data_IF_612485422420
#
_entry.id   IF_612485422420
#
_cell.length_a   1.000
_cell.length_b   1.000
_cell.length_c   1.000
_cell.angle_alpha   90.00
_cell.angle_beta   90.00
_cell.angle_gamma   90.00
#
_symmetry.space_group_name_H-M   'P 1'
#
loop_
_entity.id
_entity.type
_entity.pdbx_description
1 polymer ?
#
# COMPACT_ATOMS: atom_id res chain seq x y z
N UNK A 1 -13.48 11.83 2.24
CA UNK A 1 -13.16 10.49 1.94
C UNK A 1 -13.37 10.21 -0.01
N UNK A 2 -14.41 10.45 -0.35
CA UNK A 2 -14.63 10.34 -1.72
C UNK A 2 -13.74 10.53 -2.29
N UNK A 3 -13.31 11.87 -2.67
CA UNK A 3 -12.41 12.96 -3.46
C UNK A 3 -10.85 11.80 -3.19
N UNK A 4 -10.55 11.31 -1.79
CA UNK A 4 -8.83 10.93 -1.71
C UNK A 4 -8.96 9.71 -2.10
N UNK A 5 -9.93 9.17 -2.12
CA UNK A 5 -10.45 7.50 -2.61
C UNK A 5 -10.35 7.42 -4.06
N UNK A 6 -10.78 8.11 -4.97
CA UNK A 6 -10.80 8.63 -5.94
C UNK A 6 -9.43 9.54 -6.82
N UNK A 7 -8.70 9.98 -5.85
CA UNK A 7 -7.45 10.64 -6.28
C UNK A 7 -6.15 9.32 -6.11
N UNK A 8 -6.59 8.38 -4.74
CA UNK A 8 -5.64 7.21 -4.75
C UNK A 8 -5.56 6.41 -5.55
N UNK A 9 -7.19 5.68 -6.18
CA UNK A 9 -7.38 4.95 -7.55
C UNK A 9 -6.73 5.66 -8.87
N UNK A 10 -6.58 6.94 -8.60
CA UNK A 10 -6.35 7.48 -10.48
C UNK A 10 -5.04 7.17 -10.55
N UNK A 11 -4.02 7.52 -9.29
CA UNK A 11 -2.92 7.68 -9.01
C UNK A 11 -1.93 5.79 -8.75
N UNK A 12 -2.96 5.40 -8.60
CA UNK A 12 -2.81 3.74 -8.77
C UNK A 12 -3.28 3.16 -10.19
N UNK A 13 -4.07 3.35 -10.94
CA UNK A 13 -3.80 3.16 -12.41
C UNK A 13 -3.16 4.28 -13.20
N UNK A 14 -2.30 5.35 -13.05
CA UNK A 14 -1.58 6.03 -13.75
C UNK A 14 -0.36 5.09 -13.29
N UNK A 15 -0.20 4.87 -12.55
CA UNK A 15 1.19 3.81 -12.24
C UNK A 15 1.34 2.57 -12.96
N UNK A 16 -0.06 1.71 -13.43
CA UNK A 16 -0.18 1.13 -14.27
C UNK A 16 0.14 0.86 -15.12
N UNK A 17 -0.31 1.77 -16.06
CA UNK A 17 -1.03 2.44 -17.58
C UNK A 17 -0.44 3.47 -17.75
N UNK A 18 -0.06 4.22 -17.14
CA UNK A 18 0.50 5.91 -17.76
C UNK A 18 1.77 5.70 -17.91
N UNK A 19 2.87 6.21 -19.28
CA UNK A 19 4.01 6.49 -19.55
C UNK A 19 3.96 8.12 -19.33
N UNK A 20 3.33 8.91 -19.65
CA UNK A 20 3.05 10.16 -19.57
C UNK A 20 2.11 10.78 -19.97
N UNK A 21 1.21 12.05 -19.91
CA UNK A 21 0.46 13.32 -19.77
C UNK A 21 -0.46 12.48 -18.04
N UNK A 22 0.51 12.60 -17.21
CA UNK A 22 -0.07 12.00 -16.21
C UNK A 22 -1.50 13.15 -15.41
N UNK A 23 -2.11 13.75 -15.94
CA UNK A 23 -2.91 14.72 -15.42
C UNK A 23 -4.04 14.62 -16.63
N UNK A 24 -3.54 13.98 -17.45
CA UNK A 24 -4.73 14.03 -18.80
C UNK A 24 -5.10 15.17 -19.57
N UNK A 25 -3.75 16.25 -19.63
CA UNK A 25 -4.50 17.35 -20.07
C UNK A 25 -4.33 17.53 -21.25
N UNK A 26 -3.93 16.59 -22.11
CA UNK A 26 -4.30 16.28 -23.96
C UNK A 26 -5.40 15.29 -24.29
N UNK A 27 -5.94 14.57 -25.06
CA UNK A 27 -5.90 13.12 -25.14
C UNK A 27 -5.13 12.11 -25.31
N UNK A 28 -5.56 11.26 -24.33
CA UNK A 28 -4.82 10.31 -24.30
C UNK A 28 -4.37 9.50 -25.92
N UNK A 29 -2.85 9.55 -26.03
CA UNK A 29 -2.58 8.49 -27.24
C UNK A 29 -1.46 7.52 -27.22
N UNK A 30 -1.06 6.39 -27.83
CA UNK A 30 -0.52 5.12 -27.95
C UNK A 30 0.57 5.47 -26.92
N UNK A 31 1.16 6.71 -27.13
CA UNK A 31 2.88 7.17 -26.48
C UNK A 31 2.70 7.20 -25.69
N UNK A 32 1.49 7.62 -25.08
CA UNK A 32 1.27 8.06 -23.05
C UNK A 32 1.24 6.47 -22.56
N UNK A 33 0.67 5.35 -23.24
CA UNK A 33 0.42 4.16 -22.38
C UNK A 33 2.02 3.32 -22.64
N UNK A 34 2.13 2.73 -21.63
CA UNK A 34 3.03 1.91 -20.86
C UNK A 34 2.72 0.48 -22.06
N UNK A 35 4.47 0.39 -22.92
CA UNK A 35 4.39 -0.95 -24.14
C UNK A 35 4.01 -2.24 -23.11
N UNK A 36 4.50 -2.43 -22.21
CA UNK A 36 4.33 -3.46 -21.14
C UNK A 36 3.56 -2.74 -19.94
N UNK A 37 2.81 -3.74 -19.14
CA UNK A 37 1.61 -3.71 -18.53
C UNK A 37 1.89 -4.45 -17.36
N UNK A 38 2.50 -4.42 -16.01
CA UNK A 38 3.01 -5.14 -15.02
C UNK A 38 2.21 -4.66 -13.97
N UNK A 39 1.66 -5.24 -13.08
CA UNK A 39 0.96 -4.92 -11.95
C UNK A 39 -0.35 -5.67 -11.95
N UNK A 40 -1.45 -5.30 -10.55
CA UNK A 40 -3.02 -5.87 -10.39
C UNK A 40 -3.65 -4.28 -10.37
N UNK A 41 -4.91 -4.65 -10.89
CA UNK A 41 -6.29 -3.26 -10.33
C UNK A 41 -7.11 -4.01 -9.39
N UNK A 42 -7.34 -5.43 -9.52
CA UNK A 42 -8.51 -6.03 -8.83
C UNK A 42 -8.75 -6.10 -7.45
N UNK A 43 -7.58 -6.02 -6.36
CA UNK A 43 -7.64 -5.60 -5.24
C UNK A 43 -7.77 -4.19 -5.03
N UNK A 44 -7.05 -3.15 -5.88
CA UNK A 44 -6.51 -1.77 -5.65
C UNK A 44 -8.00 -0.79 -5.06
N UNK A 45 -9.08 -0.58 -5.32
CA UNK A 45 -10.01 0.03 -5.05
C UNK A 45 -10.37 -0.35 -3.91
N UNK A 46 -10.53 -1.84 -3.68
CA UNK A 46 -11.06 -2.31 -2.17
C UNK A 46 -9.73 -1.62 -1.27
N UNK A 47 -8.54 -1.98 -1.14
CA UNK A 47 -7.10 -1.46 -0.57
C UNK A 47 -7.21 0.00 -0.54
N UNK A 48 -7.26 0.99 -1.03
CA UNK A 48 -7.93 2.29 -1.25
C UNK A 48 -9.24 2.72 -0.53
N UNK A 49 -9.64 1.93 -0.98
CA UNK A 49 -11.29 1.70 0.60
C UNK A 49 -10.88 2.22 1.74
N UNK A 50 -10.48 0.69 2.14
CA UNK A 50 -9.95 0.72 3.52
C UNK A 50 -8.98 1.42 4.05
N UNK A 51 -7.90 1.85 3.84
CA UNK A 51 -6.95 2.64 3.98
C UNK A 51 -7.15 4.27 4.08
N UNK A 52 -8.07 4.65 3.27
CA UNK A 52 -8.80 5.81 3.07
C UNK A 52 -9.99 5.94 4.49
N UNK A 53 -10.43 5.16 4.92
CA UNK A 53 -11.10 4.46 5.92
C UNK A 53 -10.90 4.70 7.15
N UNK A 54 -9.03 3.80 7.44
CA UNK A 54 -8.45 3.85 8.70
C UNK A 54 -8.02 5.25 8.95
N UNK A 55 -6.92 6.03 7.91
CA UNK A 55 -6.57 7.27 7.79
C UNK A 55 -7.85 8.45 8.66
N UNK A 56 -9.13 8.10 8.13
CA UNK A 56 -10.02 9.04 8.95
C UNK A 56 -10.64 8.17 10.65
N UNK A 57 -10.12 7.01 11.18
CA UNK A 57 -10.53 6.76 12.26
C UNK A 57 -9.38 6.93 12.64
N UNK A 58 -8.00 7.11 12.09
CA UNK A 58 -6.56 7.62 12.76
C UNK A 58 -6.83 9.28 13.36
N UNK A 59 -7.07 9.56 12.29
CA UNK A 59 -7.23 11.05 12.32
C UNK A 59 -8.30 11.72 13.64
N UNK A 60 -9.56 10.75 13.85
CA UNK A 60 -10.32 11.12 14.45
C UNK A 60 -9.70 10.72 16.20
N UNK A 61 -9.28 9.89 16.39
CA UNK A 61 -8.65 9.55 17.50
C UNK A 61 -7.25 9.16 17.86
N UNK A 62 -6.91 10.13 17.11
CA UNK A 62 -4.89 10.20 17.28
C UNK A 62 -4.45 9.09 17.53
N UNK A 63 -4.86 8.14 16.77
CA UNK A 63 -4.29 6.84 16.97
C UNK A 63 -2.79 6.26 16.41
N UNK A 64 -1.72 5.38 16.96
CA UNK A 64 -0.54 5.17 16.39
C UNK A 64 -0.79 3.99 15.82
N UNK A 65 -1.04 4.09 14.46
CA UNK A 65 -2.04 2.71 13.36
C UNK A 65 -0.63 2.75 12.31
N UNK A 66 -0.15 1.57 11.89
CA UNK A 66 0.47 0.47 10.99
C UNK A 66 -0.06 -0.07 9.90
N UNK A 67 -0.25 0.21 8.51
CA UNK A 67 -1.18 -0.64 7.49
C UNK A 67 -0.25 -1.67 6.58
N UNK A 68 -0.61 -3.06 6.52
CA UNK A 68 -0.41 -4.09 6.06
C UNK A 68 -0.98 -4.66 5.33
N UNK A 69 -0.63 -4.54 3.91
CA UNK A 69 -1.02 -5.48 2.78
C UNK A 69 -0.94 -6.54 2.40
N UNK A 70 -1.90 -7.48 2.94
CA UNK A 70 -1.64 -9.38 2.43
C UNK A 70 -1.84 -9.51 1.11
N UNK A 71 -2.84 -9.29 0.58
CA UNK A 71 -2.64 -8.74 -1.47
C UNK A 71 -1.98 -8.08 -1.92
N UNK A 72 -0.61 -8.16 -1.60
CA UNK A 72 0.75 -7.80 -1.79
C UNK A 72 0.82 -7.05 -3.27
N UNK A 73 0.34 -8.23 -4.40
CA UNK A 73 -0.07 -7.92 -5.63
C UNK A 73 -0.61 -6.59 -5.88
N UNK A 74 -1.36 -5.68 -5.40
CA UNK A 74 -1.72 -4.83 -4.73
C UNK A 74 -0.91 -3.70 -4.79
N UNK A 75 0.08 -3.55 -4.54
CA UNK A 75 1.55 -2.67 -4.16
C UNK A 75 1.04 -0.87 -4.69
N UNK A 76 0.61 -0.91 -5.89
CA UNK A 76 0.22 0.32 -6.33
C UNK A 76 -0.90 1.34 -5.82
N UNK A 77 -1.35 0.58 -4.95
CA UNK A 77 -2.38 1.36 -3.84
C UNK A 77 -1.51 1.78 -2.90
N UNK A 78 -0.78 1.19 -2.05
CA UNK A 78 -0.31 1.44 -0.88
C UNK A 78 0.99 2.33 -1.59
N UNK A 79 1.47 2.59 -2.49
CA UNK A 79 2.40 4.03 -3.01
C UNK A 79 1.82 5.12 -3.90
N UNK A 80 0.20 4.87 -4.46
CA UNK A 80 -0.64 5.66 -4.51
C UNK A 80 -0.76 6.51 -3.26
N UNK A 81 -1.57 5.66 -1.79
CA UNK A 81 -1.64 6.39 -0.95
C UNK A 81 -0.53 7.62 -0.53
N UNK A 82 0.74 6.85 -0.06
CA UNK A 82 1.93 7.49 0.85
C UNK A 82 2.40 8.36 0.16
N UNK A 83 1.95 8.40 -1.43
CA UNK A 83 2.52 9.55 -2.51
C UNK A 83 1.38 10.43 -2.27
N UNK A 84 -0.03 10.40 -2.09
CA UNK A 84 -1.17 11.31 -1.77
C UNK A 84 -0.79 12.01 -0.42
N UNK A 85 -0.16 11.34 0.51
CA UNK A 85 0.34 11.79 1.92
C UNK A 85 1.37 12.52 1.96
N UNK A 86 1.93 12.57 1.03
CA UNK A 86 3.10 13.20 0.91
C UNK A 86 4.47 12.17 1.77
N UNK A 87 4.54 11.47 2.86
CA UNK A 87 5.58 10.87 2.93
C UNK A 87 6.77 10.03 1.71
N UNK A 88 5.52 9.50 0.95
CA UNK A 88 6.55 9.09 -0.54
C UNK A 88 7.53 10.16 -0.51
N UNK A 89 7.61 11.36 -1.29
CA UNK A 89 8.31 12.30 -2.02
C UNK A 89 8.81 13.14 -0.85
N UNK A 90 8.81 12.76 0.93
CA UNK A 90 10.03 13.27 2.06
C UNK A 90 11.22 11.96 2.06
N UNK A 91 10.76 10.86 1.62
CA UNK A 91 11.66 9.68 1.53
C UNK A 91 12.65 9.87 0.01
N UNK A 92 11.76 10.12 -1.25
CA UNK A 92 12.25 10.26 -2.30
C UNK A 92 12.18 11.47 -2.95
N UNK A 93 12.53 12.52 -2.79
CA UNK A 93 12.57 13.85 -3.28
C UNK A 93 12.37 13.79 -4.61
N UNK A 94 13.20 13.38 -5.59
CA UNK A 94 13.09 12.70 -6.55
C UNK A 94 11.47 12.73 -7.13
N UNK A 95 10.79 12.24 -6.30
CA UNK A 95 9.30 12.42 -6.63
C UNK A 95 8.71 13.07 -6.00
N UNK A 96 8.59 14.18 -7.10
CA UNK A 96 8.12 15.55 -5.97
C UNK A 96 6.51 15.20 -6.61
N UNK A 97 5.60 16.13 -5.59
CA UNK A 97 4.39 16.34 -5.60
C UNK A 97 3.62 17.00 -6.61
N UNK A 98 4.26 16.98 -7.62
CA UNK A 98 4.01 17.90 -9.34
C UNK A 98 3.63 16.79 -10.38
N UNK A 99 3.61 17.49 -11.35
CA UNK A 99 3.73 16.74 -12.70
C UNK A 99 4.52 16.24 -13.18
N UNK A 100 5.74 16.73 -12.85
CA UNK A 100 6.97 15.97 -13.09
C UNK A 100 7.39 14.66 -12.23
N UNK A 101 7.33 15.00 -10.93
CA UNK A 101 7.18 13.96 -9.65
C UNK A 101 5.99 12.86 -10.29
N UNK A 102 4.90 13.21 -10.47
CA UNK A 102 4.00 12.47 -11.06
C UNK A 102 4.25 11.14 -12.01
N UNK A 103 4.77 12.09 -13.00
CA UNK A 103 5.19 11.47 -13.96
C UNK A 103 6.25 10.15 -13.80
N UNK A 104 7.27 10.86 -12.85
CA UNK A 104 7.85 9.66 -12.38
C UNK A 104 7.21 8.48 -11.92
N UNK A 105 7.16 8.68 -10.66
CA UNK A 105 5.90 7.65 -10.26
C UNK A 105 5.17 6.79 -11.42
N UNK A 106 4.46 7.43 -11.94
CA UNK A 106 4.36 6.50 -13.12
C UNK A 106 5.11 5.86 -13.90
N UNK A 107 5.82 6.23 -14.64
CA UNK A 107 7.02 5.76 -15.09
C UNK A 107 8.19 4.36 -14.21
N UNK A 108 8.40 4.44 -13.17
CA UNK A 108 9.10 3.78 -12.15
C UNK A 108 8.27 2.67 -11.80
N UNK A 109 7.18 2.38 -11.33
CA UNK A 109 6.25 1.20 -11.02
C UNK A 109 6.24 0.03 -11.83
N UNK A 110 6.81 -0.97 -11.24
CA UNK A 110 7.18 -1.87 -12.34
C UNK A 110 8.19 -1.83 -13.50
N UNK A 111 9.19 -1.20 -12.95
CA UNK A 111 10.36 -0.43 -14.47
C UNK A 111 11.81 -0.99 -13.54
N UNK A 112 12.23 -1.60 -14.15
CA UNK A 112 13.53 -2.42 -13.88
C UNK A 112 14.62 -0.74 -13.33
N UNK A 113 15.02 -1.04 -11.93
CA UNK A 113 15.39 0.13 -11.32
C UNK A 113 14.42 1.12 -10.57
N UNK A 114 13.18 0.37 -10.80
CA UNK A 114 12.40 1.45 -10.08
C UNK A 114 11.63 0.68 -8.99
N UNK A 115 10.24 1.14 -8.31
CA UNK A 115 9.67 0.46 -7.47
C UNK A 115 8.81 -0.95 -8.33
N UNK A 116 9.03 -2.10 -7.22
CA UNK A 116 8.19 -3.30 -7.31
C UNK A 116 6.84 -3.27 -7.29
N UNK A 117 6.19 -4.43 -8.68
CA UNK A 117 4.66 -4.40 -8.74
C UNK A 117 4.04 -4.95 -7.35
N UNK A 118 4.57 -5.51 -6.58
CA UNK A 118 4.27 -5.87 -5.53
C UNK A 118 4.41 -5.20 -4.19
N UNK A 119 3.88 -5.08 -3.27
CA UNK A 119 4.11 -4.50 -1.86
C UNK A 119 5.30 -4.57 -1.44
N UNK A 120 6.12 -3.98 -0.51
CA UNK A 120 7.53 -4.01 -0.73
C UNK A 120 7.97 -3.04 0.27
N UNK A 121 8.87 -3.19 1.55
CA UNK A 121 9.65 -2.33 2.45
C UNK A 121 10.07 -0.85 1.81
N UNK A 122 10.73 -0.67 0.48
CA UNK A 122 11.04 0.29 -0.37
C UNK A 122 9.75 1.41 -0.15
N UNK A 123 8.45 0.86 -0.25
CA UNK A 123 7.61 1.97 -0.22
C UNK A 123 7.37 2.02 1.80
N UNK A 124 7.19 3.83 1.44
CA UNK A 124 7.64 4.14 2.92
C UNK A 124 6.25 3.79 4.06
N UNK A 125 6.71 3.72 5.13
CA UNK A 125 5.76 2.96 6.10
C UNK A 125 5.15 1.44 5.73
N UNK A 126 5.50 0.98 4.63
CA UNK A 126 5.20 -0.43 4.49
C UNK A 126 6.71 -1.51 5.38
N UNK A 127 6.21 -2.44 6.46
CA UNK A 127 6.84 -3.57 6.66
C UNK A 127 7.04 -4.87 6.36
N UNK A 128 6.12 -4.96 5.19
CA UNK A 128 5.43 -6.64 4.99
C UNK A 128 6.09 -6.18 3.31
N UNK A 129 6.49 -7.85 2.88
CA UNK A 129 6.88 -8.22 1.12
C UNK A 129 5.42 -8.84 0.86
N UNK A 130 5.07 -8.14 -0.34
CA UNK A 130 3.94 -9.07 -0.45
C UNK A 130 3.68 -9.94 -1.69
N UNK A 131 5.04 -10.55 -1.69
CA UNK A 131 5.43 -11.46 -3.58
C UNK A 131 5.26 -12.80 -3.01
N UNK A 132 5.46 -13.11 -1.64
CA UNK A 132 4.99 -14.19 -1.00
C UNK A 132 4.37 -14.40 0.38
N UNK A 133 2.77 -15.07 -0.20
CA UNK A 133 1.57 -14.78 0.62
C UNK A 133 1.54 -16.06 1.91
N UNK A 134 0.88 -14.94 2.73
CA UNK A 134 0.88 -15.81 3.99
C UNK A 134 1.01 -15.42 5.36
N UNK A 135 1.99 -14.57 5.29
CA UNK A 135 3.42 -13.72 6.25
C UNK A 135 2.86 -12.71 6.72
N UNK A 136 2.29 -11.88 6.30
CA UNK A 136 1.30 -10.51 6.41
C UNK A 136 0.84 -10.10 7.91
N UNK A 137 0.03 -11.39 8.24
CA UNK A 137 -0.41 -11.17 10.01
C UNK A 137 0.75 -11.88 10.64
N UNK A 138 1.12 -12.61 10.18
CA UNK A 138 2.57 -12.75 11.57
C UNK A 138 3.42 -11.51 11.34
N UNK A 139 3.70 -11.00 10.54
CA UNK A 139 4.43 -9.13 10.44
C UNK A 139 3.34 -7.93 11.55
N UNK A 140 2.24 -8.48 11.16
CA UNK A 140 1.43 -7.27 12.13
C UNK A 140 1.47 -8.12 13.35
N UNK A 141 1.56 -8.85 14.01
CA UNK A 141 1.75 -9.57 15.43
C UNK A 141 2.74 -9.05 15.70
N UNK A 142 3.99 -10.03 15.16
CA UNK A 142 5.69 -9.11 14.97
C UNK A 142 6.03 -7.66 15.22
N UNK A 143 4.81 -7.02 14.70
CA UNK A 143 5.42 -5.36 15.33
C UNK A 143 4.32 -4.55 16.28
N UNK A 144 3.28 -5.45 17.18
CA UNK A 144 2.64 -4.59 17.97
C UNK A 144 3.35 -5.50 19.57
N UNK A 145 4.47 -6.80 19.34
CA UNK A 145 4.84 -6.74 20.53
C UNK A 145 5.39 -5.61 21.30
N UNK A 146 5.38 -5.61 22.40
CA UNK A 146 6.46 -4.31 23.39
C UNK A 146 5.92 -2.67 22.82
N UNK A 147 5.06 -3.05 22.10
CA UNK A 147 4.28 -1.80 21.38
C UNK A 147 2.70 -1.14 21.79
N UNK A 148 2.42 -1.19 23.54
CA UNK A 148 0.77 -0.64 23.57
C UNK A 148 0.24 -0.07 22.67
N UNK A 149 0.39 0.94 22.55
CA UNK A 149 -0.49 1.86 21.88
C UNK A 149 -0.43 1.48 20.29
N UNK A 150 0.31 0.97 19.50
CA UNK A 150 0.37 0.77 18.51
C UNK A 150 -0.67 -0.25 17.91
N UNK A 151 -1.72 0.25 16.85
CA UNK A 151 -2.44 -1.01 16.13
C UNK A 151 -1.94 -1.29 14.28
N UNK A 152 -1.57 -2.81 14.19
CA UNK A 152 -1.77 -3.07 13.19
C UNK A 152 -2.66 -3.63 12.29
N UNK A 153 -3.23 -2.30 11.52
CA UNK A 153 -4.00 -3.30 10.57
C UNK A 153 -3.99 -3.84 9.20
N UNK A 154 -3.98 -4.98 9.19
CA UNK A 154 -3.77 -6.33 8.35
C UNK A 154 -5.06 -6.59 7.39
N UNK A 155 -4.60 -6.34 6.13
CA UNK A 155 -5.66 -6.71 5.41
C UNK A 155 -5.17 -8.42 4.69
N UNK A 156 -5.95 -8.92 5.09
CA UNK A 156 -5.39 -10.57 4.35
C UNK A 156 -6.31 -10.99 3.11
N UNK A 157 -5.61 -11.39 1.85
CA UNK A 157 -6.16 -11.63 0.82
C UNK A 157 -6.98 -12.95 1.11
N UNK A 158 -7.57 -13.08 0.10
CA UNK A 158 -8.70 -14.49 0.01
C UNK A 158 -7.21 -15.99 -0.60
N UNK A 159 -6.64 -15.61 -1.25
CA UNK A 159 -5.80 -16.60 -1.62
C UNK A 159 -4.68 -16.92 -0.66
N UNK A 160 -4.11 -15.78 0.42
CA UNK A 160 -3.09 -15.74 1.24
C UNK A 160 -4.00 -16.46 2.41
N UNK A 161 -5.49 -16.31 2.42
CA UNK A 161 -6.04 -17.11 3.81
C UNK A 161 -5.78 -18.33 3.82
N UNK A 162 -5.59 -19.23 2.36
CA UNK A 162 -5.97 -20.52 2.36
C UNK A 162 -3.97 -20.91 2.97
N UNK A 163 -2.99 -19.70 3.04
CA UNK A 163 -1.92 -20.79 3.19
C UNK A 163 -1.58 -20.96 4.50
N UNK A 164 -0.83 -22.59 4.97
CA UNK A 164 -0.24 -22.75 5.63
C UNK A 164 0.43 -21.38 6.52
N UNK A 165 1.02 -21.33 6.34
CA UNK A 165 2.03 -19.44 6.87
C UNK A 165 0.19 -18.60 7.90
N UNK A 166 -0.14 -18.07 6.94
CA UNK A 166 -1.47 -17.59 8.03
C UNK A 166 -2.18 -18.24 8.63
N UNK A 167 -2.38 -19.45 8.71
CA UNK A 167 -3.10 -20.37 9.34
C UNK A 167 -2.62 -20.69 10.27
N UNK A 168 -1.16 -20.96 10.62
CA UNK A 168 -0.50 -20.98 11.76
C UNK A 168 -1.00 -19.49 12.28
N UNK A 169 -0.02 -18.52 11.61
CA UNK A 169 -0.44 -16.91 12.33
C UNK A 169 -1.41 -16.76 13.22
N UNK A 170 -2.64 -17.06 13.09
CA UNK A 170 -3.91 -16.87 13.45
C UNK A 170 -4.00 -17.25 15.18
N UNK A 171 -2.56 -18.36 15.29
CA UNK A 171 -2.22 -18.32 16.94
C UNK A 171 -1.71 -17.79 17.32
N UNK A 172 -0.82 -16.53 16.99
CA UNK A 172 -0.12 -15.71 17.17
C UNK A 172 -1.11 -14.58 18.05
N UNK A 173 -2.39 -14.80 18.61
CA UNK A 173 -3.29 -13.70 19.17
C UNK A 173 -3.00 -14.32 20.48
N UNK A 174 -2.36 -15.63 21.13
CA UNK A 174 -2.46 -16.06 22.38
C UNK A 174 -1.13 -15.52 22.97
N UNK A 175 -0.53 -14.86 22.24
CA UNK A 175 1.03 -14.67 22.88
C UNK A 175 0.89 -12.87 23.15
N UNK A 176 0.02 -12.11 22.86
CA UNK A 176 -0.35 -10.75 23.30
C UNK A 176 -0.84 -10.59 24.45
N UNK A 177 0.13 -9.46 25.10
CA UNK A 177 -0.39 -9.52 26.00
C UNK A 177 -1.19 -8.41 26.25
N UNK A 178 -2.60 -8.02 26.36
CA UNK A 178 -3.00 -6.66 26.25
C UNK A 178 -2.81 -5.52 27.00
N UNK A 179 -1.79 -5.80 28.31
CA UNK A 179 -1.21 -4.55 28.69
C UNK A 179 -0.01 -4.03 28.34
N UNK A 180 1.09 -4.95 27.71
CA UNK A 180 2.27 -4.41 27.33
C UNK A 180 2.24 -4.58 25.63
N UNK A 181 1.40 -5.33 24.74
CA UNK A 181 1.37 -5.25 23.57
C UNK A 181 0.45 -4.79 22.69
N UNK A 182 0.69 -4.13 21.47
CA UNK A 182 -0.64 -3.89 20.48
C UNK A 182 -1.35 -4.39 20.34
N UNK A 183 -2.26 -4.41 19.48
CA UNK A 183 -3.39 -4.95 18.50
C UNK A 183 -3.54 -5.17 17.16
N UNK A 184 -3.64 -6.30 16.79
CA UNK A 184 -4.01 -6.52 15.66
C UNK A 184 -5.09 -6.49 14.98
N UNK A 185 -5.73 -5.60 14.35
CA UNK A 185 -7.08 -5.35 13.26
C UNK A 185 -7.17 -6.25 12.09
#
# INVERSE_FOLDING_TARGET
>A
LHAWWRASNYLAAGQLYLLDNPLLREPLKPEHIKRKIVGHWGTVPGQNFIYTHLNRVIKKYDLDMIYLSGPGHGGNAMVAQTYLEGTYSEIYPDVSRDIEGMQRLFKQFSFPGGIASHVAPETPGSINEGGELGYSLAHAFGAVFDNPDLIAACVVGDGEAETGPLATAWHSNKFLNPVGDGAVL
#
